data_IF_384034651907
#
_entry.id   IF_384034651907
#
_cell.length_a   1.000
_cell.length_b   1.000
_cell.length_c   1.000
_cell.angle_alpha   90.00
_cell.angle_beta   90.00
_cell.angle_gamma   90.00
#
_symmetry.space_group_name_H-M   'P 1'
#
loop_
_entity.id
_entity.type
_entity.pdbx_description
1 polymer ?
#
# COMPACT_ATOMS: atom_id res chain seq x y z
N UNK A 1 7.22 -8.39 13.30
CA UNK A 1 8.34 -9.09 12.63
C UNK A 1 7.62 -7.69 11.28
N UNK A 2 8.46 -6.92 10.94
CA UNK A 2 8.40 -6.09 9.67
C UNK A 2 8.59 -7.13 8.01
N UNK A 3 8.74 -8.32 8.22
CA UNK A 3 8.74 -9.47 6.99
C UNK A 3 7.63 -10.23 7.01
N UNK A 4 6.38 -10.05 7.91
CA UNK A 4 5.34 -10.18 7.74
C UNK A 4 4.34 -9.87 6.90
N UNK A 5 4.86 -10.28 5.71
CA UNK A 5 3.55 -9.29 4.64
C UNK A 5 2.64 -10.07 3.67
N UNK A 6 2.61 -11.29 4.50
CA UNK A 6 1.10 -12.06 4.43
C UNK A 6 1.00 -12.69 3.17
N UNK A 7 1.36 -11.74 2.10
CA UNK A 7 1.21 -12.20 0.66
C UNK A 7 2.36 -12.10 -0.37
N UNK A 8 3.40 -11.60 0.38
CA UNK A 8 5.02 -11.92 -0.14
C UNK A 8 5.73 -12.25 0.68
N UNK A 9 7.04 -13.05 0.55
CA UNK A 9 7.65 -13.39 1.17
C UNK A 9 8.87 -12.32 1.38
N UNK A 10 9.42 -12.09 2.54
CA UNK A 10 10.44 -11.09 3.21
C UNK A 10 11.34 -12.13 4.08
N UNK A 11 12.39 -11.33 4.33
CA UNK A 11 13.33 -12.06 5.42
C UNK A 11 14.00 -10.27 5.55
N UNK A 12 14.38 -10.76 7.19
CA UNK A 12 15.43 -9.60 7.75
C UNK A 12 17.02 -10.41 7.25
N UNK A 13 17.57 -9.66 6.61
CA UNK A 13 19.34 -10.13 6.26
C UNK A 13 20.50 -9.59 7.74
N UNK A 14 21.76 -10.53 7.16
CA UNK A 14 22.38 -10.13 8.28
C UNK A 14 22.60 -8.74 9.01
N UNK A 15 22.48 -7.85 7.60
CA UNK A 15 22.71 -6.07 8.02
C UNK A 15 21.35 -5.28 8.30
N UNK A 16 20.40 -6.20 8.90
CA UNK A 16 19.28 -5.81 9.64
C UNK A 16 18.07 -5.14 8.05
N UNK A 17 18.52 -5.41 6.82
CA UNK A 17 17.49 -4.87 5.93
C UNK A 17 16.03 -5.97 5.56
N UNK A 18 15.27 -5.18 5.63
CA UNK A 18 14.17 -6.25 5.05
C UNK A 18 14.33 -6.31 4.01
N UNK A 19 14.40 -7.61 3.15
CA UNK A 19 14.86 -7.90 1.87
C UNK A 19 13.55 -8.90 1.51
N UNK A 20 12.79 -8.97 0.48
CA UNK A 20 11.86 -9.41 -0.11
C UNK A 20 12.56 -10.43 -1.44
N UNK A 21 12.24 -11.92 -1.19
CA UNK A 21 12.17 -12.81 -1.58
C UNK A 21 11.47 -13.46 -2.53
N UNK A 22 10.20 -13.01 -3.19
CA UNK A 22 9.46 -14.12 -3.53
C UNK A 22 8.31 -13.86 -3.36
N UNK A 23 7.25 -14.39 -3.96
CA UNK A 23 5.91 -14.64 -3.87
C UNK A 23 5.62 -15.86 -2.46
N UNK A 24 4.71 -16.04 -1.82
CA UNK A 24 4.31 -16.99 -0.81
C UNK A 24 4.38 -18.68 -1.39
N UNK A 25 4.73 -19.38 -0.65
CA UNK A 25 4.38 -20.50 -1.19
C UNK A 25 3.42 -21.20 -1.96
N UNK A 26 3.14 -21.65 -2.58
CA UNK A 26 1.61 -22.20 -3.00
C UNK A 26 1.32 -20.82 -3.43
N UNK A 27 1.53 -20.17 -3.73
CA UNK A 27 1.04 -18.46 -4.42
C UNK A 27 -0.03 -19.01 -5.96
N UNK A 28 -0.82 -18.37 -5.68
CA UNK A 28 -2.30 -18.39 -7.15
C UNK A 28 -3.06 -17.79 -7.08
N UNK A 29 -4.04 -17.69 -8.12
CA UNK A 29 -5.19 -16.71 -7.48
C UNK A 29 -6.21 -17.52 -6.73
N UNK A 30 -6.25 -18.67 -7.04
CA UNK A 30 -7.16 -19.66 -6.36
C UNK A 30 -6.65 -19.44 -4.22
N UNK A 31 -5.61 -19.35 -4.38
CA UNK A 31 -4.47 -19.02 -2.99
C UNK A 31 -5.17 -17.74 -2.29
N UNK A 32 -4.88 -17.13 -3.44
CA UNK A 32 -5.15 -15.44 -2.61
C UNK A 32 -6.88 -15.13 -2.53
N UNK A 33 -7.75 -15.71 -3.70
CA UNK A 33 -8.95 -15.70 -3.73
C UNK A 33 -9.74 -16.30 -2.30
N UNK A 34 -9.07 -17.44 -1.97
CA UNK A 34 -9.44 -18.38 -0.27
C UNK A 34 -8.83 -17.46 0.81
N UNK A 35 -8.17 -16.53 0.84
CA UNK A 35 -7.90 -15.68 1.40
C UNK A 35 -8.28 -14.46 1.69
N UNK A 36 -9.14 -14.12 0.66
CA UNK A 36 -9.67 -12.44 0.70
C UNK A 36 -10.82 -13.38 1.06
N UNK A 37 -11.87 -14.68 1.00
CA UNK A 37 -13.06 -14.82 1.16
C UNK A 37 -12.89 -15.07 2.94
N UNK A 38 -11.67 -15.73 3.08
CA UNK A 38 -11.89 -15.93 4.90
C UNK A 38 -11.86 -14.44 5.25
N UNK A 39 -11.36 -13.83 4.69
CA UNK A 39 -11.33 -12.06 5.47
C UNK A 39 -12.57 -11.57 5.58
N UNK A 40 -13.23 -11.63 3.94
CA UNK A 40 -14.37 -10.66 3.99
C UNK A 40 -15.96 -11.51 5.07
N UNK A 41 -15.22 -13.05 5.14
CA UNK A 41 -16.44 -14.35 5.90
C UNK A 41 -16.05 -13.43 7.26
N UNK A 42 -14.90 -12.81 7.82
CA UNK A 42 -14.60 -12.15 9.28
C UNK A 42 -15.58 -11.19 8.97
N UNK A 43 -15.97 -9.90 8.17
CA UNK A 43 -16.33 -9.14 8.66
C UNK A 43 -17.76 -9.47 8.60
N UNK A 44 -18.09 -10.50 7.83
CA UNK A 44 -19.58 -10.52 7.57
C UNK A 44 -20.26 -11.54 9.27
N UNK A 45 -19.29 -12.56 9.94
CA UNK A 45 -19.26 -12.95 10.92
C UNK A 45 -19.86 -11.65 12.13
N UNK A 46 -19.46 -10.39 11.82
CA UNK A 46 -19.34 -9.94 13.22
C UNK A 46 -20.27 -8.09 12.60
N UNK A 47 -21.14 -9.23 11.21
CA UNK A 47 -21.93 -7.57 11.34
C UNK A 47 -21.76 -6.10 10.45
N UNK A 48 -20.03 -6.61 10.30
CA UNK A 48 -19.25 -5.00 9.40
C UNK A 48 -19.71 -5.13 8.27
N UNK A 49 -19.54 -4.01 6.91
CA UNK A 49 -19.76 -3.93 5.82
C UNK A 49 -18.75 -4.98 5.57
N UNK A 50 -18.68 -5.17 4.23
CA UNK A 50 -17.85 -5.61 3.42
C UNK A 50 -16.77 -4.20 2.74
N UNK A 51 -15.17 -4.44 3.25
CA UNK A 51 -14.52 -2.87 2.83
C UNK A 51 -14.17 -2.80 1.18
N UNK A 52 -14.38 -1.69 0.75
CA UNK A 52 -14.28 -1.43 -0.87
C UNK A 52 -12.91 -1.26 -1.16
N UNK A 53 -12.38 -1.26 -0.56
CA UNK A 53 -10.42 -0.61 -0.54
C UNK A 53 -9.45 -1.60 -0.03
N UNK A 54 -8.83 -2.01 -0.46
CA UNK A 54 -7.74 -3.02 -0.05
C UNK A 54 -6.55 -3.11 0.03
N UNK A 55 -5.79 -2.88 0.75
CA UNK A 55 -4.22 -2.64 1.25
C UNK A 55 -3.53 -4.01 1.42
N UNK A 56 -2.45 -4.21 0.74
CA UNK A 56 -1.54 -5.46 0.76
C UNK A 56 -0.72 -4.89 2.05
N UNK A 57 -0.45 -5.65 3.28
CA UNK A 57 0.21 -5.79 4.24
C UNK A 57 1.78 -5.62 3.82
N UNK A 58 1.85 -4.22 4.31
CA UNK A 58 3.35 -4.00 4.33
C UNK A 58 3.52 -3.45 2.68
N UNK A 59 2.80 -3.42 1.25
CA UNK A 59 2.42 -3.32 -0.13
C UNK A 59 2.70 -4.32 -0.72
N UNK A 60 3.06 -5.23 0.04
CA UNK A 60 3.69 -6.66 -0.69
C UNK A 60 2.85 -7.76 -1.30
N UNK A 61 2.70 -7.60 -2.68
CA UNK A 61 2.11 -8.78 -3.24
C UNK A 61 2.39 -9.48 -4.09
N UNK A 62 2.19 -10.56 -5.05
CA UNK A 62 2.93 -11.03 -6.19
C UNK A 62 2.04 -10.49 -7.48
N UNK A 63 2.35 -10.90 -8.84
CA UNK A 63 1.54 -10.04 -9.85
C UNK A 63 0.39 -10.67 -9.81
N UNK A 64 0.32 -12.19 -9.74
CA UNK A 64 -0.75 -12.46 -9.28
C UNK A 64 -2.16 -12.42 -8.81
N UNK A 65 -1.80 -11.76 -7.27
CA UNK A 65 -2.44 -10.98 -6.60
C UNK A 65 -2.84 -9.84 -6.32
N UNK A 66 -1.92 -8.89 -7.47
CA UNK A 66 -2.19 -7.49 -8.02
C UNK A 66 -3.01 -7.01 -9.05
N UNK A 67 -3.58 -8.59 -9.36
CA UNK A 67 -4.16 -8.48 -10.66
C UNK A 67 -5.42 -9.31 -10.08
N UNK A 68 -5.06 -10.24 -9.13
CA UNK A 68 -6.93 -10.78 -8.88
C UNK A 68 -7.49 -9.78 -7.80
N UNK A 69 -6.83 -9.11 -7.07
CA UNK A 69 -7.13 -8.30 -6.08
C UNK A 69 -8.68 -7.20 -6.60
N UNK A 70 -8.07 -6.89 -7.96
CA UNK A 70 -8.92 -5.88 -8.82
C UNK A 70 -10.55 -6.28 -8.69
N UNK A 71 -10.56 -7.37 -8.83
CA UNK A 71 -11.82 -8.35 -9.15
C UNK A 71 -12.42 -8.30 -7.42
N UNK A 72 -12.07 -7.99 -6.75
CA UNK A 72 -12.65 -7.84 -5.15
C UNK A 72 -13.16 -6.93 -4.66
N UNK A 73 -11.95 -5.81 -4.97
CA UNK A 73 -12.42 -4.56 -4.25
C UNK A 73 -12.07 -3.32 -5.78
N UNK A 74 -12.94 -2.08 -4.80
CA UNK A 74 -12.54 -0.85 -6.04
C UNK A 74 -11.50 -0.52 -5.95
N UNK A 75 -10.90 -0.15 -5.32
CA UNK A 75 -9.33 0.37 -5.11
C UNK A 75 -8.48 -0.45 -3.95
N UNK A 76 -7.10 0.02 -4.56
CA UNK A 76 -6.14 -0.63 -3.41
C UNK A 76 -5.27 0.75 -2.64
N UNK A 77 -5.02 0.48 -1.89
CA UNK A 77 -4.56 2.41 -0.98
C UNK A 77 -2.96 1.09 -0.92
N UNK A 78 -1.82 2.05 -1.63
CA UNK A 78 -0.74 1.55 -1.64
C UNK A 78 0.49 1.78 -2.45
N UNK A 79 2.09 1.56 -1.81
CA UNK A 79 2.80 1.64 -2.48
C UNK A 79 3.13 0.65 -3.69
N UNK A 80 2.38 0.87 -4.74
CA UNK A 80 2.17 -0.79 -5.68
C UNK A 80 3.69 -1.04 -6.04
N UNK A 81 3.99 -2.75 -5.95
CA UNK A 81 5.39 -3.52 -6.56
C UNK A 81 4.73 -3.88 -7.91
N UNK A 82 5.13 -3.40 -8.97
CA UNK A 82 5.12 -3.62 -10.73
C UNK A 82 6.31 -4.66 -10.70
N UNK A 83 6.34 -5.56 -11.75
CA UNK A 83 7.38 -6.92 -11.61
C UNK A 83 7.24 -6.45 -13.21
N UNK A 84 8.98 -6.97 -13.82
CA UNK A 84 9.07 -7.18 -15.20
C UNK A 84 8.39 -8.41 -15.90
N UNK A 85 8.16 -7.62 -17.68
CA UNK A 85 7.51 -9.47 -18.06
C UNK A 85 5.72 -9.37 -17.56
N UNK A 86 5.12 -8.13 -16.67
CA UNK A 86 3.54 -8.12 -16.82
C UNK A 86 3.26 -7.65 -17.74
N UNK A 87 3.56 -6.56 -18.55
CA UNK A 87 3.32 -5.75 -19.63
C UNK A 87 4.38 -5.92 -20.88
N UNK A 88 4.83 -7.02 -21.85
CA UNK A 88 5.76 -6.90 -22.36
C UNK A 88 5.26 -6.52 -23.55
N UNK A 89 5.86 -5.41 -24.14
CA UNK A 89 5.63 -4.64 -25.11
C UNK A 89 4.26 -3.98 -24.92
N UNK A 90 3.90 -3.32 -23.46
CA UNK A 90 2.32 -2.87 -23.55
C UNK A 90 1.20 -3.66 -23.74
N UNK A 91 1.66 -5.07 -23.59
CA UNK A 91 0.03 -5.97 -23.60
C UNK A 91 0.32 -6.54 -22.16
N UNK A 92 -0.60 -5.82 -21.28
CA UNK A 92 -0.34 -6.38 -19.84
C UNK A 92 -1.39 -7.51 -19.70
N UNK A 93 -0.79 -8.03 -18.07
CA UNK A 93 -1.94 -8.72 -17.85
C UNK A 93 -1.57 -10.50 -17.68
N UNK A 94 -0.64 -10.86 -18.70
CA UNK A 94 0.46 -12.00 -18.74
C UNK A 94 1.25 -12.52 -17.12
N UNK A 95 0.93 -13.36 -15.99
CA UNK A 95 1.72 -13.39 -15.15
C UNK A 95 2.93 -14.35 -15.06
N UNK A 96 2.24 -15.20 -15.92
CA UNK A 96 2.91 -16.22 -16.77
C UNK A 96 4.86 -16.15 -17.15
N UNK A 97 5.03 -14.55 -17.54
CA UNK A 97 6.11 -14.21 -18.10
C UNK A 97 6.58 -13.07 -16.71
N UNK A 98 6.10 -13.19 -15.72
CA UNK A 98 7.14 -12.29 -14.73
C UNK A 98 7.78 -12.34 -14.12
N UNK A 99 8.81 -11.62 -13.99
CA UNK A 99 9.80 -12.02 -13.26
C UNK A 99 10.09 -11.31 -11.72
N UNK A 100 10.06 -12.25 -10.72
CA UNK A 100 9.71 -11.78 -9.29
C UNK A 100 11.37 -11.43 -8.72
N UNK A 101 12.34 -11.44 -9.67
CA UNK A 101 13.64 -11.02 -9.26
C UNK A 101 13.90 -9.04 -9.82
N UNK A 102 13.05 -8.99 -10.95
CA UNK A 102 12.87 -7.24 -11.33
C UNK A 102 11.64 -6.59 -10.66
N UNK A 103 11.37 -6.44 -9.57
CA UNK A 103 10.49 -5.69 -9.10
C UNK A 103 11.24 -4.30 -8.84
N UNK A 104 9.74 -3.86 -8.97
CA UNK A 104 9.74 -1.86 -8.96
C UNK A 104 8.91 -0.94 -8.49
N UNK A 105 9.08 -0.18 -7.52
CA UNK A 105 7.73 -0.03 -6.31
C UNK A 105 7.62 1.01 -7.64
N UNK A 106 6.57 1.48 -7.59
CA UNK A 106 5.79 3.49 -8.09
C UNK A 106 5.32 3.64 -7.18
N UNK A 107 5.44 5.13 -6.94
CA UNK A 107 5.09 6.09 -5.93
C UNK A 107 4.31 7.18 -7.08
N UNK A 108 3.13 7.70 -6.61
CA UNK A 108 2.05 8.49 -7.06
C UNK A 108 1.72 9.32 -6.52
N UNK A 109 1.53 10.81 -6.98
CA UNK A 109 1.20 11.87 -6.21
C UNK A 109 -0.50 12.10 -5.96
N UNK A 110 -0.98 11.47 -7.08
CA UNK A 110 -2.39 11.24 -7.13
C UNK A 110 -3.25 9.69 -7.45
N UNK A 111 -4.36 9.51 -7.50
CA UNK A 111 -5.19 8.72 -7.84
C UNK A 111 -4.56 8.05 -9.48
N UNK A 112 -4.27 6.90 -9.90
CA UNK A 112 -4.43 6.13 -10.66
C UNK A 112 -4.89 4.68 -11.12
N UNK A 113 -5.26 4.51 -12.64
CA UNK A 113 -5.65 2.99 -12.82
C UNK A 113 -4.08 2.22 -13.48
N UNK A 114 -3.52 1.81 -12.77
CA UNK A 114 -2.25 1.01 -12.75
C UNK A 114 -2.68 -0.25 -13.85
N UNK A 115 -1.20 -0.74 -14.16
CA UNK A 115 -1.34 -1.80 -15.19
C UNK A 115 -1.93 -2.61 -14.82
N UNK A 116 -2.33 -3.18 -13.51
CA UNK A 116 -3.23 -4.54 -12.83
C UNK A 116 -4.12 -4.10 -12.87
N UNK A 117 -5.12 -3.10 -13.49
CA UNK A 117 -6.10 -2.59 -13.61
C UNK A 117 -6.83 -1.87 -12.32
N UNK A 118 -6.06 -2.19 -11.07
CA UNK A 118 -6.82 -1.40 -10.24
C UNK A 118 -6.63 0.35 -10.19
N UNK A 119 -7.40 1.15 -9.37
CA UNK A 119 -7.80 2.07 -8.79
C UNK A 119 -6.87 2.07 -7.97
N UNK A 120 -5.64 3.05 -7.62
CA UNK A 120 -4.66 3.39 -6.90
C UNK A 120 -4.91 4.29 -6.13
N UNK A 121 -4.67 4.38 -4.94
CA UNK A 121 -4.96 5.84 -4.17
C UNK A 121 -3.15 5.37 -3.31
N UNK A 122 -2.78 6.89 -3.70
CA UNK A 122 -1.53 6.46 -2.98
C UNK A 122 -1.31 6.97 -1.77
N UNK A 123 -0.57 5.99 -1.03
CA UNK A 123 0.45 6.12 0.31
C UNK A 123 1.46 6.73 0.14
N UNK A 124 1.88 8.23 0.28
CA UNK A 124 2.55 8.72 0.01
C UNK A 124 3.24 9.75 1.18
N UNK A 125 2.65 10.16 2.41
CA UNK A 125 3.46 10.64 3.29
C UNK A 125 4.31 9.36 4.07
N UNK A 126 3.61 8.29 4.04
CA UNK A 126 4.51 7.39 4.88
C UNK A 126 3.76 7.25 6.31
N UNK A 127 4.31 6.62 7.46
CA UNK A 127 4.01 6.59 8.72
C UNK A 127 4.63 7.34 9.69
N UNK A 128 3.99 7.80 10.66
CA UNK A 128 4.91 7.76 12.22
C UNK A 128 6.14 6.71 12.59
N UNK A 129 6.54 6.99 12.83
CA UNK A 129 7.97 5.72 13.48
C UNK A 129 8.69 6.45 14.05
N UNK A 130 8.86 6.69 15.29
CA UNK A 130 9.57 7.72 16.21
C UNK A 130 10.91 6.93 16.79
N UNK A 131 11.18 4.84 16.52
CA UNK A 131 11.92 4.67 16.66
C UNK A 131 13.03 4.33 15.50
N UNK A 132 13.60 4.29 15.05
CA UNK A 132 14.75 3.73 13.96
C UNK A 132 14.64 2.30 14.04
N UNK A 133 14.09 1.41 12.32
CA UNK A 133 13.78 0.10 12.70
C UNK A 133 14.60 -0.77 11.15
N UNK A 134 15.02 -1.36 10.79
CA UNK A 134 15.67 -2.27 9.47
C UNK A 134 16.24 -0.96 8.33
N UNK A 135 17.27 -0.28 9.50
CA UNK A 135 18.41 0.56 8.40
C UNK A 135 16.97 1.99 8.21
N UNK A 136 15.85 1.64 8.24
CA UNK A 136 15.07 3.25 7.86
C UNK A 136 15.24 4.27 9.21
N UNK A 137 15.36 5.59 9.13
CA UNK A 137 15.46 6.47 10.02
C UNK A 137 13.78 5.99 10.90
N UNK A 138 14.11 7.35 12.35
CA UNK A 138 12.43 7.57 12.39
C UNK A 138 12.60 8.33 11.74
N UNK A 139 11.45 8.44 11.83
CA UNK A 139 10.19 9.37 11.06
C UNK A 139 8.77 10.07 11.92
N UNK A 140 9.11 11.11 11.89
CA UNK A 140 8.45 12.15 13.19
C UNK A 140 7.19 12.76 12.24
N UNK A 141 6.17 13.39 13.01
CA UNK A 141 5.33 14.38 12.66
C UNK A 141 5.83 15.39 12.05
N UNK A 142 6.77 16.15 12.13
CA UNK A 142 7.52 16.92 11.35
C UNK A 142 8.11 16.60 9.98
N UNK A 143 8.38 15.36 9.53
CA UNK A 143 8.81 14.98 8.82
C UNK A 143 7.27 14.45 7.75
N UNK A 144 6.85 13.84 8.26
CA UNK A 144 5.00 14.00 7.06
C UNK A 144 4.58 14.96 6.78
N UNK A 145 4.40 16.18 7.88
CA UNK A 145 4.58 17.63 7.66
C UNK A 145 5.36 17.96 6.41
N UNK A 146 6.58 18.19 6.48
CA UNK A 146 7.49 18.83 5.31
C UNK A 146 7.43 17.79 4.10
N UNK A 147 7.16 16.33 3.44
CA UNK A 147 6.44 15.49 2.50
C UNK A 147 5.03 16.36 2.19
N UNK A 148 4.37 16.70 2.77
CA UNK A 148 2.79 17.13 2.46
C UNK A 148 3.16 18.54 2.08
N UNK A 149 3.93 19.31 2.33
CA UNK A 149 4.24 20.80 2.28
C UNK A 149 4.82 20.58 0.53
N UNK A 150 5.91 19.84 0.75
CA UNK A 150 6.52 19.29 -0.44
C UNK A 150 5.32 18.82 -1.81
N UNK A 151 4.71 18.01 -1.48
CA UNK A 151 3.37 17.34 -2.64
C UNK A 151 2.57 18.46 -2.98
N UNK A 152 2.31 19.74 -2.42
CA UNK A 152 1.86 20.58 -3.08
C UNK A 152 2.40 21.22 -4.00
N UNK A 153 3.26 20.72 -4.73
CA UNK A 153 3.76 21.45 -5.84
C UNK A 153 3.08 20.42 -7.58
N UNK A 154 2.13 19.58 -7.19
CA UNK A 154 1.47 19.28 -7.69
C UNK A 154 -0.16 19.19 -7.63
N UNK A 155 -0.95 19.68 -8.49
CA UNK A 155 -2.39 20.58 -8.56
C UNK A 155 -3.28 19.21 -7.86
N UNK A 156 -3.94 18.42 -8.37
CA UNK A 156 -4.42 17.16 -8.22
C UNK A 156 -4.03 16.74 -6.84
N UNK A 157 -2.91 16.83 -5.88
CA UNK A 157 -2.26 15.56 -5.35
C UNK A 157 -3.40 15.48 -4.03
N UNK A 158 -3.13 13.74 -3.69
CA UNK A 158 -3.62 13.06 -2.67
C UNK A 158 -2.29 12.87 -1.67
N UNK A 159 -2.53 13.70 -0.44
CA UNK A 159 -1.22 13.38 0.38
C UNK A 159 -2.20 12.49 1.82
N UNK A 160 -1.51 11.42 1.61
CA UNK A 160 -2.04 9.66 2.44
C UNK A 160 -0.79 10.01 3.15
N UNK A 161 -1.29 9.12 4.89
CA UNK A 161 -0.76 8.38 5.73
C UNK A 161 -1.51 7.84 6.24
N UNK A 162 -0.85 6.92 7.30
CA UNK A 162 -1.47 5.70 8.07
C UNK A 162 -0.96 5.97 9.38
N UNK A 163 -1.62 5.65 10.27
CA UNK A 163 -1.26 5.47 11.72
C UNK A 163 -1.57 4.29 12.59
N UNK A 164 -0.56 4.05 13.59
CA UNK A 164 -0.48 3.04 14.01
C UNK A 164 -1.18 2.95 15.72
N UNK A 165 -2.14 2.16 16.04
CA UNK A 165 -3.46 2.77 17.06
C UNK A 165 -2.22 2.46 18.68
N UNK A 166 -1.15 2.16 18.75
CA UNK A 166 -0.41 1.81 19.71
C UNK A 166 0.69 2.73 20.21
N UNK A 167 0.73 3.98 18.99
CA UNK A 167 1.52 5.24 19.13
C UNK A 167 0.67 6.29 19.68
N UNK A 168 1.32 7.22 20.58
CA UNK A 168 1.03 8.67 21.62
C UNK A 168 0.04 9.43 20.39
N UNK A 169 -1.75 9.26 20.58
CA UNK A 169 -2.37 9.62 19.81
C UNK A 169 -2.33 11.67 19.60
N UNK A 170 -1.43 11.86 20.38
CA UNK A 170 -0.66 13.27 19.76
C UNK A 170 0.29 13.77 19.10
N UNK A 171 1.11 12.41 18.59
CA UNK A 171 1.52 12.50 16.98
C UNK A 171 0.27 12.63 16.23
N UNK A 172 -0.54 11.89 15.98
CA UNK A 172 -1.71 11.93 15.23
C UNK A 172 -2.49 13.68 15.21
N UNK A 173 -2.88 13.78 16.63
CA UNK A 173 -3.23 15.21 16.32
C UNK A 173 -2.27 16.30 15.62
N UNK A 174 -1.05 16.31 15.46
CA UNK A 174 -0.12 16.55 15.47
C UNK A 174 0.29 17.21 13.61
N UNK A 175 0.10 15.67 13.03
CA UNK A 175 -0.04 15.73 11.85
C UNK A 175 -1.65 16.04 10.92
N UNK A 176 -2.57 16.22 11.74
CA UNK A 176 -3.95 16.45 11.32
C UNK A 176 -4.00 18.39 11.20
N UNK A 177 -3.86 18.46 12.08
CA UNK A 177 -3.59 19.54 12.27
C UNK A 177 -2.88 20.64 11.61
N UNK A 178 -1.49 19.87 11.50
CA UNK A 178 -0.42 20.78 10.40
C UNK A 178 -1.01 20.55 9.17
N UNK A 179 -1.15 19.54 8.89
CA UNK A 179 -1.80 19.26 7.17
C UNK A 179 -3.08 20.03 7.24
N UNK A 180 -4.05 19.79 8.02
CA UNK A 180 -5.00 21.22 7.86
C UNK A 180 -4.52 22.74 7.59
N UNK A 181 -3.34 22.99 8.75
CA UNK A 181 -2.87 24.19 8.09
C UNK A 181 -1.98 24.55 7.13
N UNK A 182 -1.97 23.34 6.25
CA UNK A 182 -1.20 23.46 4.95
C UNK A 182 -1.96 23.59 3.71
N UNK A 183 -3.54 23.76 3.95
CA UNK A 183 -4.43 23.79 3.33
C UNK A 183 -5.19 22.65 2.92
N UNK A 184 -4.68 21.04 3.09
CA UNK A 184 -5.32 19.95 3.30
C UNK A 184 -6.76 19.44 3.80
N UNK A 185 -7.78 19.09 3.12
CA UNK A 185 -8.90 18.70 3.68
C UNK A 185 -9.01 16.77 3.47
N UNK A 186 -9.24 16.72 4.66
CA UNK A 186 -9.84 15.48 4.79
C UNK A 186 -10.57 14.77 4.93
N UNK A 187 -10.52 13.61 3.21
CA UNK A 187 -11.20 12.67 3.13
C UNK A 187 -11.44 11.34 3.18
N UNK A 188 -12.44 10.31 2.93
CA UNK A 188 -12.37 8.50 2.67
C UNK A 188 -11.42 8.67 1.45
N UNK A 189 -11.17 7.54 1.89
CA UNK A 189 -10.40 6.61 0.92
C UNK A 189 -11.31 6.51 -0.45
N UNK A 190 -12.81 5.47 -0.04
CA UNK A 190 -13.42 5.64 -1.18
C UNK A 190 -13.54 6.69 -1.95
N UNK A 191 -13.94 7.90 -1.34
CA UNK A 191 -14.06 9.51 -2.09
C UNK A 191 -12.89 9.96 -3.06
N UNK A 192 -11.91 9.61 -2.42
CA UNK A 192 -10.45 9.74 -3.75
C UNK A 192 -10.32 8.41 -4.41
N UNK A 193 -11.40 7.27 -4.30
CA UNK A 193 -11.39 6.15 -5.15
C UNK A 193 -11.93 6.65 -6.50
N UNK A 194 -13.28 7.59 -5.85
CA UNK A 194 -13.88 8.12 -7.36
C UNK A 194 -13.69 9.32 -8.41
N UNK A 195 -13.04 9.48 -7.71
CA UNK A 195 -12.27 11.11 -8.24
C UNK A 195 -12.93 12.36 -7.81
#
# INVERSE_FOLDING_TARGET
SSADYEFYTAIVDQNNHVVETGPVPGDSAEWFRGRIATGLGEFRRVGLPEPEVFEFPHYGGSAVDYKEVSSHFAARYDQGSYFAGYCPRGACGSTSTVSYQNKYGQYFPYPVRDVYGAVVIPENLDHIAPEPFNQHPARLPADLLADGAKSKVVRDNVASFFFHPFLPLEHLSTVVLGLRAQGYEFTTASEVARG
#
